data_IF_157516555963
#
_entry.id   IF_157516555963
#
_cell.length_a   1.000
_cell.length_b   1.000
_cell.length_c   1.000
_cell.angle_alpha   90.00
_cell.angle_beta   90.00
_cell.angle_gamma   90.00
#
_symmetry.space_group_name_H-M   'P 1'
#
loop_
_entity.id
_entity.type
_entity.pdbx_description
1 polymer ?
#
# COMPACT_ATOMS: atom_id res chain seq x y z
N UNK A 1 8.14 9.22 -15.27
CA UNK A 1 7.13 8.73 -14.64
C UNK A 1 6.06 9.20 -13.85
N UNK A 2 4.51 9.07 -14.30
CA UNK A 2 3.36 10.40 -13.70
C UNK A 2 3.35 9.43 -12.35
N UNK A 3 4.11 10.70 -10.96
CA UNK A 3 3.51 10.05 -9.69
C UNK A 3 2.33 10.41 -9.46
N UNK A 4 0.88 9.30 -9.18
CA UNK A 4 -0.14 9.40 -8.61
C UNK A 4 -0.51 8.73 -7.61
N UNK A 5 -1.37 9.53 -6.73
CA UNK A 5 -1.51 9.77 -5.31
C UNK A 5 -1.40 11.02 -4.41
N UNK A 6 -2.11 10.71 -3.10
CA UNK A 6 -1.51 11.68 -1.90
C UNK A 6 -0.05 11.86 -1.88
N UNK A 7 0.96 11.12 -2.35
CA UNK A 7 2.25 11.61 -2.17
C UNK A 7 2.63 12.49 -3.42
N UNK A 8 2.25 12.61 -3.83
CA UNK A 8 2.24 13.80 -5.42
C UNK A 8 1.78 14.83 -4.85
N UNK A 9 0.82 15.13 -4.03
CA UNK A 9 0.52 15.88 -3.16
C UNK A 9 0.68 16.70 -1.92
N UNK A 10 2.39 15.93 -1.84
CA UNK A 10 3.22 16.34 -0.63
C UNK A 10 4.46 17.11 -1.40
N UNK A 11 4.55 17.91 -0.96
CA UNK A 11 5.79 18.92 -1.11
C UNK A 11 6.97 17.88 -0.98
N UNK A 12 7.92 18.39 -2.42
CA UNK A 12 9.17 17.39 -1.74
C UNK A 12 10.18 17.25 -0.35
N UNK A 13 10.17 18.16 0.28
CA UNK A 13 10.53 18.52 1.96
C UNK A 13 10.01 16.89 2.80
N UNK A 14 8.54 17.73 2.81
CA UNK A 14 8.00 16.66 3.68
C UNK A 14 7.69 15.13 2.84
N UNK A 15 7.90 14.69 1.87
CA UNK A 15 8.16 13.52 1.54
C UNK A 15 9.66 12.80 1.33
N UNK A 16 10.57 13.38 1.42
CA UNK A 16 11.84 12.82 2.35
C UNK A 16 11.57 12.28 3.86
N UNK A 17 11.04 13.45 4.24
CA UNK A 17 10.71 13.10 6.17
C UNK A 17 9.86 12.07 6.40
N UNK A 18 8.67 11.92 5.24
CA UNK A 18 8.01 10.90 5.67
C UNK A 18 8.68 9.38 5.19
N UNK A 19 9.70 9.84 4.12
CA UNK A 19 10.38 7.82 3.99
C UNK A 19 11.67 8.04 5.22
N UNK A 20 11.77 8.94 5.52
CA UNK A 20 12.76 8.93 6.59
C UNK A 20 12.47 8.52 8.01
N UNK A 21 11.25 8.41 7.95
CA UNK A 21 10.54 8.10 9.34
C UNK A 21 9.84 6.86 9.21
N UNK A 22 9.76 6.41 7.92
CA UNK A 22 9.29 5.16 7.52
C UNK A 22 10.10 3.74 7.96
N UNK A 23 9.93 2.57 8.01
CA UNK A 23 10.69 1.56 8.44
C UNK A 23 10.39 0.78 6.94
N UNK A 24 12.10 0.57 6.60
CA UNK A 24 11.50 -0.36 5.49
C UNK A 24 11.52 -2.23 6.00
N UNK A 25 10.36 -2.54 5.48
CA UNK A 25 10.09 -4.13 5.09
C UNK A 25 10.04 -4.42 3.97
N UNK A 26 9.85 -6.09 3.89
CA UNK A 26 10.03 -7.22 2.95
C UNK A 26 8.81 -8.32 3.25
N UNK A 27 7.98 -8.52 1.97
CA UNK A 27 7.42 -9.81 2.72
C UNK A 27 6.88 -10.39 1.58
N UNK A 28 6.91 -12.34 2.08
CA UNK A 28 7.23 -12.76 0.54
C UNK A 28 5.82 -12.51 -0.27
N UNK A 29 5.30 -13.29 -1.12
CA UNK A 29 4.01 -13.18 -2.30
C UNK A 29 3.19 -13.67 -1.49
N UNK A 30 2.22 -13.23 -1.49
CA UNK A 30 1.23 -13.72 -1.21
C UNK A 30 0.95 -13.67 0.44
N UNK A 31 1.58 -12.66 0.81
CA UNK A 31 1.53 -12.37 2.38
C UNK A 31 0.66 -11.32 2.31
N UNK A 32 -0.30 -11.65 3.30
CA UNK A 32 -1.68 -11.08 3.99
C UNK A 32 -0.90 -9.42 5.13
N UNK A 33 -0.82 -8.06 4.38
CA UNK A 33 -0.33 -6.99 4.86
C UNK A 33 -1.67 -6.66 5.76
N UNK A 34 -3.00 -7.04 6.30
CA UNK A 34 -4.32 -5.96 6.62
C UNK A 34 -5.13 -7.21 6.20
N UNK A 35 -6.31 -7.43 7.15
CA UNK A 35 -7.65 -6.92 6.79
C UNK A 35 -8.48 -6.16 6.97
N UNK A 36 -9.67 -6.34 5.94
CA UNK A 36 -10.88 -5.35 5.58
C UNK A 36 -11.10 -5.13 7.27
N UNK A 37 -11.89 -3.82 7.46
CA UNK A 37 -12.54 -3.67 8.65
C UNK A 37 -11.77 -3.55 9.65
N UNK A 38 -10.32 -4.12 9.50
CA UNK A 38 -9.06 -3.76 10.91
C UNK A 38 -8.67 -1.98 10.71
N UNK A 39 -7.83 -2.03 12.10
CA UNK A 39 -7.86 -0.56 12.42
C UNK A 39 -6.66 -0.15 11.60
N UNK A 40 -6.61 1.49 10.49
CA UNK A 40 -5.82 1.97 10.02
C UNK A 40 -4.61 2.30 10.78
N UNK A 41 -3.93 1.48 11.29
CA UNK A 41 -3.07 2.35 12.03
C UNK A 41 -1.37 2.10 11.47
N UNK A 42 -1.61 1.77 9.92
CA UNK A 42 0.14 2.25 9.10
C UNK A 42 -0.81 2.25 7.85
N UNK A 43 0.75 3.15 7.00
CA UNK A 43 0.03 3.47 5.84
C UNK A 43 1.59 3.00 4.86
N UNK A 44 1.78 2.34 4.11
CA UNK A 44 2.39 1.92 2.62
C UNK A 44 3.15 2.68 2.07
N UNK A 45 4.33 2.77 1.38
CA UNK A 45 4.53 3.14 0.08
C UNK A 45 5.50 1.76 -0.74
N UNK A 46 4.86 1.47 -1.83
CA UNK A 46 5.37 -0.11 -2.62
C UNK A 46 6.88 0.96 -3.09
N UNK A 47 7.76 0.26 -2.99
CA UNK A 47 9.15 0.71 -3.06
C UNK A 47 9.07 -0.27 -4.43
N UNK A 48 9.01 -1.66 -4.54
CA UNK A 48 9.31 -3.42 -5.39
C UNK A 48 8.46 -3.68 -5.17
N UNK A 49 7.35 -4.64 -6.49
CA UNK A 49 6.79 -5.70 -6.44
C UNK A 49 5.11 -5.04 -7.01
N UNK A 50 4.22 -5.49 -6.17
CA UNK A 50 3.04 -5.59 -6.70
C UNK A 50 2.07 -5.74 -5.26
N UNK A 51 1.15 -4.98 -4.80
CA UNK A 51 0.03 -5.42 -3.83
C UNK A 51 -1.22 -5.80 -4.33
N UNK A 52 -1.97 -6.84 -3.96
CA UNK A 52 -3.47 -6.95 -4.45
C UNK A 52 -4.31 -6.01 -3.59
N UNK A 53 -5.49 -5.05 -3.66
CA UNK A 53 -6.40 -4.72 -2.92
C UNK A 53 -7.35 -5.77 -2.86
N UNK A 54 -7.49 -6.88 -2.51
CA UNK A 54 -9.22 -7.35 -2.12
C UNK A 54 -10.29 -7.18 -1.07
N UNK A 55 -11.60 -7.29 -1.60
CA UNK A 55 -12.62 -7.28 -0.38
C UNK A 55 -13.26 -8.20 -0.11
N UNK A 56 -13.90 -8.79 1.48
CA UNK A 56 -14.44 -9.77 1.30
C UNK A 56 -15.96 -9.34 0.50
N UNK A 57 -16.38 -10.73 -0.02
CA UNK A 57 -17.44 -10.59 -0.77
C UNK A 57 -17.94 -12.18 0.18
N UNK A 58 -19.48 -11.89 0.69
CA UNK A 58 -19.48 -13.24 1.37
C UNK A 58 -20.16 -14.32 0.39
N UNK A 59 -19.45 -15.54 0.73
CA UNK A 59 -19.81 -16.26 -0.26
C UNK A 59 -19.20 -16.81 -1.13
N UNK A 60 -17.97 -15.91 -1.34
CA UNK A 60 -17.27 -16.13 -2.53
C UNK A 60 -15.51 -15.93 -1.76
N UNK A 61 -14.55 -16.21 -2.61
CA UNK A 61 -13.10 -15.98 -2.40
C UNK A 61 -13.10 -14.03 -2.48
N UNK A 62 -12.62 -13.73 -1.43
CA UNK A 62 -12.13 -12.18 -1.72
C UNK A 62 -11.51 -11.90 -3.40
N UNK A 63 -12.35 -10.88 -3.71
CA UNK A 63 -12.26 -10.05 -5.50
C UNK A 63 -11.52 -8.99 -5.05
N UNK A 64 -10.37 -9.40 -6.18
CA UNK A 64 -9.11 -8.26 -6.04
C UNK A 64 -10.12 -6.97 -7.12
N UNK A 65 -9.77 -5.83 -6.59
CA UNK A 65 -10.25 -4.73 -6.75
C UNK A 65 -9.32 -3.85 -7.23
N UNK A 66 -8.12 -3.98 -7.35
CA UNK A 66 -7.04 -2.89 -7.75
C UNK A 66 -5.37 -3.85 -7.28
N UNK A 67 -4.84 -3.45 -8.33
CA UNK A 67 -3.30 -4.17 -8.02
C UNK A 67 -2.37 -2.71 -7.71
N UNK A 68 -1.71 -2.14 -6.62
CA UNK A 68 -0.68 -1.30 -7.08
C UNK A 68 0.38 -1.46 -6.97
N UNK A 69 0.89 -0.63 -7.89
CA UNK A 69 2.91 -1.25 -7.74
C UNK A 69 2.83 -0.08 -6.99
N UNK A 70 4.55 0.01 -7.68
CA UNK A 70 5.60 1.09 -6.91
C UNK A 70 5.37 2.92 -7.36
N UNK A 71 5.09 3.41 -6.08
CA UNK A 71 4.75 4.81 -6.06
C UNK A 71 4.13 5.26 -4.89
#
# INVERSE_FOLDING_TARGET
>A
MKRSGVLAALPDGPREQLTELGREVSFDAGTRLFEEGGRADRFWILRTGNVNLDIHVPGRRPAVVETLGPG
#
